data_IF_883595336944
#
_entry.id   IF_883595336944
#
_cell.length_a   1.000
_cell.length_b   1.000
_cell.length_c   1.000
_cell.angle_alpha   90.00
_cell.angle_beta   90.00
_cell.angle_gamma   90.00
#
_symmetry.space_group_name_H-M   'P 1'
#
loop_
_entity.id
_entity.type
_entity.pdbx_description
1 polymer ?
#
# COMPACT_ATOMS: atom_id res chain seq x y z
N UNK A 1 -21.23 -21.73 19.60
CA UNK A 1 -20.41 -20.36 18.89
C UNK A 1 -20.19 -20.59 17.87
N UNK A 2 -20.76 -19.44 17.01
CA UNK A 2 -20.91 -19.68 15.66
C UNK A 2 -19.53 -18.43 15.05
N UNK A 3 -18.86 -19.19 14.66
CA UNK A 3 -17.48 -18.12 13.98
C UNK A 3 -18.22 -17.84 12.63
N UNK A 4 -18.55 -16.65 12.67
CA UNK A 4 -18.59 -15.71 11.51
C UNK A 4 -17.05 -15.91 10.68
N UNK A 5 -16.97 -16.82 10.33
CA UNK A 5 -15.45 -16.33 9.55
C UNK A 5 -16.02 -15.51 7.88
N UNK A 6 -15.22 -14.12 8.42
CA UNK A 6 -15.19 -13.27 7.36
C UNK A 6 -14.77 -13.70 5.93
N UNK A 7 -16.04 -14.26 4.59
CA UNK A 7 -15.71 -14.31 4.07
C UNK A 7 -14.53 -13.46 3.08
N UNK A 8 -13.17 -13.45 3.26
CA UNK A 8 -12.23 -12.65 2.66
C UNK A 8 -12.52 -12.54 1.02
N UNK A 9 -12.43 -11.65 0.83
CA UNK A 9 -13.05 -11.14 -0.88
C UNK A 9 -11.64 -11.85 -1.73
N UNK A 10 -11.43 -13.27 -2.83
CA UNK A 10 -10.46 -13.13 -3.32
C UNK A 10 -9.09 -12.24 -3.92
N UNK A 11 -10.19 -11.01 -4.35
CA UNK A 11 -9.31 -9.97 -5.07
C UNK A 11 -8.90 -9.28 -3.86
N UNK A 12 -9.09 -9.21 -2.56
CA UNK A 12 -8.67 -8.38 -1.49
C UNK A 12 -7.37 -9.09 -0.58
N UNK A 13 -7.77 -11.11 -0.93
CA UNK A 13 -6.60 -12.02 -0.71
C UNK A 13 -4.97 -11.45 -1.79
N UNK A 14 -5.68 -11.34 -3.03
CA UNK A 14 -4.30 -11.02 -4.32
C UNK A 14 -4.25 -10.02 -4.07
N UNK A 15 -4.61 -9.10 -3.33
CA UNK A 15 -3.80 -7.24 -3.28
C UNK A 15 -3.04 -7.39 -2.12
N UNK A 16 -3.53 -8.45 -1.30
CA UNK A 16 -2.62 -8.75 0.58
C UNK A 16 -1.11 -8.69 -0.13
N UNK A 17 -1.20 -10.04 -0.80
CA UNK A 17 -0.23 -11.09 -1.12
C UNK A 17 0.68 -10.22 -2.62
N UNK A 18 0.14 -9.23 -2.98
CA UNK A 18 0.70 -8.05 -3.56
C UNK A 18 1.87 -7.09 -2.71
N UNK A 19 0.98 -6.57 -1.87
CA UNK A 19 1.34 -5.87 -1.05
C UNK A 19 2.62 -6.16 0.21
N UNK A 20 2.37 -7.14 0.48
CA UNK A 20 3.11 -8.41 1.22
C UNK A 20 4.53 -8.40 0.07
N UNK A 21 4.33 -8.85 -0.82
CA UNK A 21 5.52 -8.70 -1.75
C UNK A 21 6.28 -7.83 -1.77
N UNK A 22 5.51 -6.88 -1.99
CA UNK A 22 6.27 -5.13 -2.27
C UNK A 22 6.98 -4.80 -0.91
N UNK A 23 6.13 -4.77 0.42
CA UNK A 23 7.26 -4.81 1.79
C UNK A 23 8.13 -5.88 1.84
N UNK A 24 8.28 -6.46 1.32
CA UNK A 24 9.36 -8.02 1.18
C UNK A 24 10.48 -7.07 0.53
N UNK A 25 10.03 -7.02 -0.63
CA UNK A 25 10.84 -6.02 -1.73
C UNK A 25 11.74 -4.87 -1.10
N UNK A 26 10.87 -4.00 -0.60
CA UNK A 26 11.55 -3.28 0.25
C UNK A 26 12.37 -3.02 1.25
N UNK A 27 11.98 -4.49 2.13
CA UNK A 27 13.04 -4.28 3.27
C UNK A 27 14.23 -5.11 2.96
N UNK A 28 14.24 -6.07 2.14
CA UNK A 28 15.34 -6.50 1.48
C UNK A 28 16.43 -5.32 0.61
N UNK A 29 15.66 -4.25 -0.13
CA UNK A 29 16.88 -2.89 -0.15
C UNK A 29 17.08 -2.69 0.91
N UNK A 30 16.21 -2.11 1.89
CA UNK A 30 16.45 -1.33 2.87
C UNK A 30 17.71 -2.07 3.95
N UNK A 31 17.54 -3.01 3.74
CA UNK A 31 18.62 -4.22 4.93
C UNK A 31 20.07 -3.52 4.37
N UNK A 32 20.06 -3.91 2.88
CA UNK A 32 21.26 -3.71 1.80
C UNK A 32 21.88 -2.19 2.01
N UNK A 33 21.12 -1.47 2.30
CA UNK A 33 21.53 0.16 2.54
C UNK A 33 22.85 0.45 3.26
N UNK A 34 23.25 1.72 3.43
CA UNK A 34 24.43 2.07 4.46
C UNK A 34 23.41 2.43 5.48
N UNK A 35 23.74 1.93 6.50
CA UNK A 35 23.38 3.00 7.78
C UNK A 35 22.54 3.74 7.52
N UNK A 36 23.09 4.90 6.87
CA UNK A 36 23.05 6.48 7.24
C UNK A 36 21.63 6.08 6.27
N UNK A 37 21.60 5.80 5.55
CA UNK A 37 20.28 5.89 4.16
C UNK A 37 18.98 4.90 4.78
N UNK A 38 19.50 3.72 5.61
CA UNK A 38 18.41 3.64 6.42
C UNK A 38 17.68 4.45 7.66
N UNK A 39 18.43 4.98 7.95
CA UNK A 39 18.08 5.95 9.10
C UNK A 39 16.99 7.17 8.77
N UNK A 40 17.77 7.43 7.34
CA UNK A 40 16.83 8.34 6.32
C UNK A 40 15.33 8.02 6.22
N UNK A 41 15.51 6.82 5.60
CA UNK A 41 14.35 6.06 5.63
C UNK A 41 13.22 5.02 6.22
N UNK A 42 13.38 5.83 7.51
CA UNK A 42 12.85 5.37 8.58
C UNK A 42 11.48 5.80 8.68
N UNK A 43 11.04 7.00 8.34
CA UNK A 43 9.44 7.10 7.79
C UNK A 43 8.88 6.84 6.53
N UNK A 44 9.42 6.50 6.13
CA UNK A 44 8.80 5.78 4.52
C UNK A 44 8.81 4.40 4.88
N UNK A 45 9.48 3.72 5.45
CA UNK A 45 9.59 2.52 6.29
C UNK A 45 7.72 1.95 7.18
N UNK A 46 7.75 3.13 8.17
CA UNK A 46 6.85 2.76 9.13
C UNK A 46 5.46 3.31 8.15
N UNK A 47 5.55 4.30 6.92
CA UNK A 47 4.08 4.56 6.64
C UNK A 47 3.84 3.34 5.71
N UNK A 48 4.93 2.43 5.09
CA UNK A 48 4.41 1.22 3.72
C UNK A 48 3.67 0.72 5.02
N UNK A 49 4.44 0.11 6.10
CA UNK A 49 4.22 -1.11 6.98
C UNK A 49 2.79 -0.74 7.62
N UNK A 50 2.41 0.94 8.08
CA UNK A 50 1.09 1.56 8.72
C UNK A 50 -0.23 1.22 7.31
N UNK A 51 0.02 1.30 5.77
CA UNK A 51 -0.21 1.58 5.34
C UNK A 51 -0.41 -0.19 4.45
N UNK A 52 0.43 -1.20 4.74
CA UNK A 52 -0.56 -2.65 5.09
C UNK A 52 -1.08 -3.19 5.59
N UNK A 53 -1.02 -2.66 7.24
CA UNK A 53 -1.66 -2.98 7.84
C UNK A 53 -3.60 -2.38 7.55
N UNK A 54 -3.53 -1.14 7.35
CA UNK A 54 -4.54 -0.35 7.09
C UNK A 54 -5.57 -1.17 6.12
N UNK A 55 -4.66 -1.73 5.03
CA UNK A 55 -5.26 -2.53 3.89
C UNK A 55 -5.87 -3.83 4.27
N UNK A 56 -5.12 -4.58 5.07
CA UNK A 56 -5.45 -5.67 5.75
C UNK A 56 -6.55 -5.69 6.65
N UNK A 57 -6.87 -4.70 7.21
CA UNK A 57 -8.02 -4.39 8.37
C UNK A 57 -9.27 -3.77 7.52
N UNK A 58 -9.00 -2.91 6.28
CA UNK A 58 -10.45 -2.60 5.59
C UNK A 58 -10.31 -3.58 4.55
N UNK A 59 -12.23 -3.87 4.39
CA UNK A 59 -12.45 -3.77 3.09
C UNK A 59 -12.72 -2.84 2.20
N UNK A 60 -11.79 -3.27 1.10
CA UNK A 60 -12.01 -2.06 0.05
C UNK A 60 -12.81 -1.96 -1.45
N UNK A 61 -13.63 -1.58 -1.71
CA UNK A 61 -14.42 -1.52 -2.76
C UNK A 61 -13.58 -2.10 -4.04
N UNK A 62 -14.30 -3.07 -4.55
CA UNK A 62 -13.72 -3.96 -5.67
C UNK A 62 -12.99 -3.32 -6.93
N UNK A 63 -13.41 -2.24 -7.38
CA UNK A 63 -13.05 -0.73 -8.26
C UNK A 63 -11.88 -0.66 -7.82
N UNK A 64 -11.66 -0.14 -7.20
CA UNK A 64 -10.93 0.44 -6.14
C UNK A 64 -9.29 -1.22 -5.81
N UNK A 65 -9.46 -1.90 -5.53
CA UNK A 65 -8.92 -2.84 -5.49
C UNK A 65 -8.47 -3.45 -7.42
N UNK A 66 -9.26 -3.63 -8.21
CA UNK A 66 -8.60 -3.68 -9.29
C UNK A 66 -7.89 -2.88 -10.14
N UNK A 67 -8.14 -1.20 -9.85
CA UNK A 67 -7.23 -0.31 -9.82
C UNK A 67 -5.68 -0.65 -9.43
N UNK A 68 -5.53 -0.73 -7.92
CA UNK A 68 -4.83 -0.93 -7.14
C UNK A 68 -3.39 -2.48 -8.12
N UNK A 69 -3.97 -3.16 -8.21
CA UNK A 69 -3.81 -4.16 -8.70
C UNK A 69 -3.39 -4.00 -10.46
N UNK A 70 -3.56 -2.85 -11.25
CA UNK A 70 -2.17 -2.29 -12.00
C UNK A 70 -1.16 -2.28 -11.99
N UNK A 71 -0.53 -2.00 -11.04
CA UNK A 71 0.76 -1.64 -10.91
C UNK A 71 1.54 -2.71 -9.75
N UNK A 72 2.82 -2.96 -9.27
CA UNK A 72 2.83 -3.75 -8.32
C UNK A 72 4.28 -2.99 -7.52
N UNK A 73 3.49 -1.68 -7.66
CA UNK A 73 4.41 -0.32 -6.39
C UNK A 73 3.34 0.46 -6.09
N UNK A 74 2.33 -0.06 -4.92
CA UNK A 74 1.16 0.74 -4.45
C UNK A 74 1.54 1.32 -3.34
N UNK A 75 2.36 0.98 -2.62
CA UNK A 75 2.84 1.22 -1.09
C UNK A 75 3.98 2.45 -1.29
N UNK A 76 5.25 2.01 -2.48
CA UNK A 76 5.54 3.71 -3.11
C UNK A 76 4.88 4.56 -3.80
N UNK A 77 3.87 4.35 -4.50
CA UNK A 77 3.20 5.07 -5.13
C UNK A 77 2.54 5.99 -3.94
N UNK A 78 1.87 4.95 -2.98
CA UNK A 78 1.29 5.88 -1.65
C UNK A 78 2.05 6.55 -0.92
N UNK A 79 2.91 6.43 -0.79
CA UNK A 79 4.07 7.44 0.54
C UNK A 79 4.67 8.38 -0.46
N UNK A 80 4.53 8.17 -1.88
CA UNK A 80 5.04 9.80 -2.89
C UNK A 80 4.19 10.58 -2.98
N UNK A 81 2.74 10.11 -3.51
CA UNK A 81 1.14 11.10 -2.77
C UNK A 81 0.85 11.57 -1.44
N UNK A 82 1.30 10.96 -0.47
CA UNK A 82 1.31 11.49 1.17
C UNK A 82 2.31 12.48 1.08
N UNK A 83 3.70 12.40 -0.06
CA UNK A 83 4.76 13.25 0.77
C UNK A 83 4.43 14.57 -0.65
N UNK A 84 3.77 14.61 -1.76
CA UNK A 84 4.18 15.75 -2.63
C UNK A 84 3.07 16.32 -3.03
N UNK A 85 1.83 15.60 -2.95
CA UNK A 85 0.19 15.78 -2.86
C UNK A 85 -0.42 16.69 -0.98
N UNK A 86 -0.56 18.13 -1.27
CA UNK A 86 -0.61 18.61 -0.16
C UNK A 86 -2.52 18.82 0.36
N UNK A 87 -3.47 18.37 -1.03
CA UNK A 87 -4.91 17.30 -0.66
C UNK A 87 -4.42 16.14 0.09
N UNK A 88 -3.57 15.93 0.12
CA UNK A 88 -3.46 14.31 0.87
C UNK A 88 -3.02 14.50 2.21
N UNK A 89 -4.25 13.45 2.95
CA UNK A 89 -4.08 14.30 4.39
C UNK A 89 -3.53 12.89 5.19
N UNK A 90 -4.17 11.92 4.72
CA UNK A 90 -4.06 10.51 5.72
C UNK A 90 -3.45 9.32 4.82
N UNK A 91 -3.64 8.06 5.07
CA UNK A 91 -2.80 7.02 4.47
C UNK A 91 -4.38 6.20 3.55
N UNK A 92 -5.40 6.56 4.16
CA UNK A 92 -6.79 6.46 2.94
C UNK A 92 -7.01 7.35 1.78
N UNK A 93 -6.89 8.38 1.97
CA UNK A 93 -6.63 9.61 0.79
C UNK A 93 -5.45 8.91 0.23
N UNK A 94 -4.06 8.62 0.49
CA UNK A 94 -2.90 8.14 -0.70
C UNK A 94 -2.94 7.08 -1.46
N UNK A 95 -3.88 6.18 -0.72
CA UNK A 95 -4.12 4.82 -1.42
C UNK A 95 -5.45 5.36 -2.44
N UNK A 96 -6.43 5.94 -1.76
CA UNK A 96 -7.50 6.23 -2.69
C UNK A 96 -6.95 6.74 -4.03
N UNK A 97 -6.05 8.27 -4.05
CA UNK A 97 -5.23 9.08 -5.04
C UNK A 97 -4.82 7.73 -5.90
N UNK A 98 -4.07 6.89 -5.57
CA UNK A 98 -3.12 6.05 -5.97
C UNK A 98 -4.16 5.13 -7.05
N UNK A 99 -5.20 5.08 -6.44
CA UNK A 99 -6.60 4.39 -7.18
C UNK A 99 -6.75 4.91 -8.47
N UNK A 100 -7.06 6.17 -7.89
CA UNK A 100 -7.32 7.31 -8.75
C UNK A 100 -7.03 7.47 -10.18
N UNK A 101 -5.42 7.32 -9.70
CA UNK A 101 -4.26 7.95 -10.77
C UNK A 101 -4.08 7.03 -11.51
N UNK A 102 -4.27 5.12 -11.58
CA UNK A 102 -4.10 3.96 -12.17
C UNK A 102 -5.42 3.80 -12.58
N UNK A 103 -6.52 4.11 -12.46
CA UNK A 103 -7.90 4.05 -13.17
C UNK A 103 -8.09 5.05 -14.36
N UNK A 104 -7.89 6.44 -13.87
CA UNK A 104 -7.06 7.32 -15.41
C UNK A 104 -5.95 6.99 -16.57
N UNK A 105 -5.05 5.86 -16.10
CA UNK A 105 -3.91 5.48 -16.77
C UNK A 105 -3.07 6.89 -16.40
N UNK A 106 -3.02 7.20 -15.50
CA UNK A 106 -2.08 8.81 -15.38
C UNK A 106 -0.77 8.67 -14.84
N UNK A 107 -0.38 7.23 -14.02
CA UNK A 107 0.52 6.42 -13.19
C UNK A 107 0.70 5.22 -13.99
#
# INVERSE_FOLDING_TARGET
>A
MVYKLKTIRADMLVLQCQLERELIRYVKRYLCQPQVTIITNDKQFAFMCELYDYVENTELPPEMVSSLMKTKNVLELSWDEWLMNAEVEDMEDSIEKVAELLRKGKI
#
